data_IF_243574809112
#
_entry.id   IF_243574809112
#
_cell.length_a   1.000
_cell.length_b   1.000
_cell.length_c   1.000
_cell.angle_alpha   90.00
_cell.angle_beta   90.00
_cell.angle_gamma   90.00
#
_symmetry.space_group_name_H-M   'P 1'
#
loop_
_entity.id
_entity.type
_entity.pdbx_description
1 polymer ?
#
# COMPACT_ATOMS: atom_id res chain seq x y z
N UNK A 1 -34.80 11.47 -67.69
CA UNK A 1 -33.57 12.44 -68.58
C UNK A 1 -32.56 12.23 -67.49
N UNK A 2 -30.71 11.47 -67.79
CA UNK A 2 -30.19 11.23 -66.70
C UNK A 2 -28.83 12.45 -67.64
N UNK A 3 -28.33 13.57 -66.38
CA UNK A 3 -27.59 14.08 -66.58
C UNK A 3 -26.26 13.65 -66.66
N UNK A 4 -25.63 13.46 -67.64
CA UNK A 4 -24.09 12.73 -67.41
C UNK A 4 -23.46 13.94 -66.96
N UNK A 5 -22.49 14.08 -65.81
CA UNK A 5 -21.43 15.02 -65.68
C UNK A 5 -20.37 14.23 -66.16
N UNK A 6 -19.46 15.56 -67.16
CA UNK A 6 -18.54 15.28 -67.50
C UNK A 6 -17.44 15.37 -66.40
N UNK A 7 -16.40 14.25 -66.42
CA UNK A 7 -14.89 13.79 -65.35
C UNK A 7 -14.10 15.54 -65.67
N UNK A 8 -14.18 16.17 -64.43
CA UNK A 8 -12.86 17.28 -64.85
C UNK A 8 -11.72 16.71 -64.79
N UNK A 9 -11.06 16.83 -65.96
CA UNK A 9 -9.37 16.84 -66.55
C UNK A 9 -8.31 17.01 -65.37
N UNK A 10 -7.75 16.27 -64.76
CA UNK A 10 -6.57 16.41 -63.91
C UNK A 10 -5.41 17.77 -64.50
N UNK A 11 -4.89 18.63 -63.99
CA UNK A 11 -3.92 19.60 -64.23
C UNK A 11 -2.97 18.90 -64.67
N UNK A 12 -2.30 19.19 -65.98
CA UNK A 12 -0.95 18.61 -66.13
C UNK A 12 -0.01 18.79 -65.37
N UNK A 13 1.23 18.46 -65.31
CA UNK A 13 2.46 18.76 -64.40
C UNK A 13 2.78 19.93 -64.52
N UNK A 14 3.05 20.40 -65.96
CA UNK A 14 3.71 21.77 -66.74
C UNK A 14 2.87 23.12 -65.84
N UNK A 15 1.43 22.92 -65.63
CA UNK A 15 0.61 23.99 -65.27
C UNK A 15 0.19 24.26 -63.86
N UNK A 16 0.62 22.95 -63.11
CA UNK A 16 0.79 23.01 -61.50
C UNK A 16 2.28 23.49 -61.41
N UNK A 17 3.22 23.21 -62.21
CA UNK A 17 4.49 24.23 -61.63
C UNK A 17 4.23 25.87 -62.16
N UNK A 18 3.96 26.29 -62.89
CA UNK A 18 3.01 27.46 -63.05
C UNK A 18 2.21 28.23 -61.99
N UNK A 19 1.32 27.25 -61.61
CA UNK A 19 0.21 28.11 -60.74
C UNK A 19 1.39 28.19 -59.40
N UNK A 20 2.60 27.12 -59.29
CA UNK A 20 3.15 27.30 -58.32
C UNK A 20 4.30 28.02 -58.10
N UNK A 21 4.69 28.78 -59.49
CA UNK A 21 5.56 29.44 -59.32
C UNK A 21 4.63 31.41 -59.74
N UNK A 22 3.54 31.22 -60.52
CA UNK A 22 2.71 32.65 -60.28
C UNK A 22 2.25 32.72 -58.36
N UNK A 23 1.78 31.53 -57.52
CA UNK A 23 1.68 32.26 -56.18
C UNK A 23 2.90 31.68 -55.53
N UNK A 24 4.20 31.84 -56.03
CA UNK A 24 5.28 31.59 -55.47
C UNK A 24 5.50 32.64 -54.05
N UNK A 25 4.83 33.92 -53.65
CA UNK A 25 4.63 34.20 -52.94
C UNK A 25 3.61 33.59 -51.42
N UNK A 26 2.12 33.19 -51.92
CA UNK A 26 1.14 32.66 -51.23
C UNK A 26 2.06 31.47 -50.67
N UNK A 27 3.00 30.70 -51.24
CA UNK A 27 3.10 29.28 -50.68
C UNK A 27 4.36 29.77 -49.83
N UNK A 28 5.35 31.05 -50.16
CA UNK A 28 6.41 31.46 -49.43
C UNK A 28 5.70 31.90 -48.06
N UNK A 29 4.38 32.55 -47.55
CA UNK A 29 3.40 32.94 -46.66
C UNK A 29 3.08 31.64 -45.78
N UNK A 30 2.48 30.47 -46.73
CA UNK A 30 2.08 28.88 -46.04
C UNK A 30 3.06 28.73 -45.55
N UNK A 31 4.84 28.52 -46.06
CA UNK A 31 5.22 27.87 -45.62
C UNK A 31 6.26 28.72 -44.26
N UNK A 32 6.20 30.30 -43.89
CA UNK A 32 6.04 30.95 -42.98
C UNK A 32 5.55 30.84 -41.59
N UNK A 33 4.16 30.78 -42.60
CA UNK A 33 2.92 29.95 -41.29
C UNK A 33 3.39 28.74 -40.49
N UNK A 34 3.46 28.19 -41.61
CA UNK A 34 4.23 26.60 -40.62
C UNK A 34 4.96 26.27 -40.22
N UNK A 35 5.89 27.40 -40.47
CA UNK A 35 7.39 27.23 -39.85
C UNK A 35 6.86 28.17 -38.63
N UNK A 36 6.58 29.22 -38.43
CA UNK A 36 6.13 29.70 -37.68
C UNK A 36 5.26 28.90 -36.48
N UNK A 37 4.40 28.26 -36.82
CA UNK A 37 3.99 27.28 -35.78
C UNK A 37 4.91 25.92 -35.56
N UNK A 38 5.40 25.97 -36.21
CA UNK A 38 6.34 24.72 -35.89
C UNK A 38 7.03 25.30 -34.30
N UNK A 39 7.78 26.13 -34.99
CA UNK A 39 8.81 27.52 -33.50
C UNK A 39 7.78 28.06 -32.48
N UNK A 40 6.68 28.42 -32.46
CA UNK A 40 5.58 28.66 -32.02
C UNK A 40 4.57 27.76 -31.40
N UNK A 41 4.91 27.08 -31.33
CA UNK A 41 4.20 25.60 -30.33
C UNK A 41 5.00 25.82 -29.09
N UNK A 42 4.43 26.18 -28.13
CA UNK A 42 4.93 26.66 -26.83
C UNK A 42 5.42 24.92 -26.83
N UNK A 43 6.76 24.76 -25.42
CA UNK A 43 6.72 23.91 -25.02
C UNK A 43 5.90 23.08 -24.24
N UNK A 44 4.71 23.33 -24.54
CA UNK A 44 3.13 23.23 -23.91
C UNK A 44 3.18 21.30 -23.73
N UNK A 45 3.78 21.17 -22.64
CA UNK A 45 3.79 20.05 -21.91
C UNK A 45 3.86 18.75 -22.27
N UNK A 46 4.77 17.82 -22.73
CA UNK A 46 4.81 17.03 -22.74
C UNK A 46 4.33 16.24 -21.25
N UNK A 47 2.76 16.36 -21.22
CA UNK A 47 2.17 15.60 -20.19
C UNK A 47 2.31 14.44 -21.28
N UNK A 48 3.00 13.55 -20.93
CA UNK A 48 2.82 12.50 -19.96
C UNK A 48 2.66 13.00 -18.72
N UNK A 49 1.24 12.72 -18.44
CA UNK A 49 0.78 12.08 -17.44
C UNK A 49 1.29 10.79 -17.03
N UNK A 50 2.52 10.95 -16.39
CA UNK A 50 2.91 10.33 -15.52
C UNK A 50 1.24 10.33 -14.73
N UNK A 51 0.92 9.64 -14.96
CA UNK A 51 -0.19 8.54 -13.88
C UNK A 51 0.70 8.11 -13.34
N UNK A 52 0.65 8.96 -11.72
CA UNK A 52 2.52 8.41 -11.22
C UNK A 52 2.18 7.17 -10.86
N UNK A 53 2.93 6.15 -11.13
CA UNK A 53 3.40 4.98 -11.00
C UNK A 53 2.42 4.11 -9.90
N UNK A 54 1.01 3.47 -9.89
CA UNK A 54 0.69 3.10 -8.79
C UNK A 54 1.66 3.21 -7.27
N UNK A 55 1.73 3.36 -6.45
CA UNK A 55 2.27 3.00 -5.38
C UNK A 55 1.93 1.96 -3.87
N UNK A 56 2.53 1.02 -4.32
CA UNK A 56 2.51 -0.10 -3.33
C UNK A 56 3.00 0.17 -1.58
N UNK A 57 1.94 -0.46 -0.72
CA UNK A 57 2.57 -0.53 0.02
C UNK A 57 3.32 -2.29 0.30
N UNK A 58 4.35 -2.39 1.62
CA UNK A 58 4.60 -4.20 1.80
C UNK A 58 3.54 -4.78 2.20
N UNK A 59 3.57 -6.06 1.00
CA UNK A 59 2.59 -6.95 1.55
C UNK A 59 3.21 -8.15 1.42
N UNK A 60 4.50 -8.27 1.62
CA UNK A 60 5.48 -9.36 1.97
C UNK A 60 6.66 -9.00 1.92
N UNK A 61 7.93 -9.82 1.86
CA UNK A 61 9.21 -9.21 2.02
C UNK A 61 9.64 -10.51 0.79
N UNK A 62 10.45 -10.24 -0.37
CA UNK A 62 11.68 -11.27 -0.56
C UNK A 62 12.96 -11.45 0.21
N UNK A 63 12.76 -12.70 0.81
CA UNK A 63 13.87 -12.70 1.56
C UNK A 63 13.93 -14.77 1.55
N UNK A 64 15.43 -14.99 1.47
CA UNK A 64 15.92 -16.60 1.50
C UNK A 64 15.48 -17.22 3.03
N UNK A 65 15.55 -16.35 4.07
CA UNK A 65 15.32 -16.74 5.23
C UNK A 65 13.56 -17.38 5.65
N UNK A 66 13.54 -18.37 5.99
CA UNK A 66 12.30 -19.27 6.29
C UNK A 66 11.70 -18.00 7.66
N UNK A 67 11.19 -16.91 7.57
CA UNK A 67 10.76 -16.14 8.66
C UNK A 67 9.42 -15.50 7.59
N UNK A 68 8.35 -15.48 9.02
CA UNK A 68 6.83 -14.87 8.77
C UNK A 68 6.81 -13.40 9.77
N UNK A 69 5.76 -12.54 9.71
CA UNK A 69 5.73 -11.52 10.53
C UNK A 69 3.93 -12.42 10.79
N UNK A 70 3.31 -12.08 12.26
CA UNK A 70 2.03 -12.10 12.67
C UNK A 70 1.84 -10.80 12.90
N UNK A 71 0.98 -10.34 12.45
CA UNK A 71 0.18 -9.36 12.93
C UNK A 71 -1.52 -8.84 13.19
N UNK A 72 -1.33 -8.61 14.49
CA UNK A 72 -2.94 -7.36 14.74
C UNK A 72 -2.97 -6.28 15.04
N UNK A 73 -4.57 -5.97 13.80
CA UNK A 73 -5.26 -4.88 14.31
C UNK A 73 -5.84 -5.00 15.39
N UNK A 74 -6.26 -3.97 16.06
CA UNK A 74 -7.00 -3.62 17.44
C UNK A 74 -7.34 -2.10 17.14
N UNK A 75 -8.19 -2.51 16.72
CA UNK A 75 -9.15 -1.13 16.65
C UNK A 75 -10.63 -1.03 17.66
N UNK A 76 -10.89 -2.07 17.86
CA UNK A 76 -12.09 -2.77 18.70
C UNK A 76 -12.28 -3.59 20.12
N UNK A 77 -12.58 -3.06 21.42
CA UNK A 77 -12.42 -4.33 22.66
C UNK A 77 -11.21 -5.01 22.37
N UNK A 78 -10.63 -5.79 23.78
CA UNK A 78 -9.17 -5.94 24.05
C UNK A 78 -9.57 -7.47 24.89
N UNK A 79 -10.88 -7.94 25.33
CA UNK A 79 -10.85 -9.44 25.37
C UNK A 79 -9.92 -10.43 25.36
N UNK A 80 -9.85 -10.40 23.68
CA UNK A 80 -8.24 -11.23 23.32
C UNK A 80 -7.17 -11.20 23.78
N UNK A 81 -7.00 -9.67 24.09
CA UNK A 81 -5.46 -9.09 24.18
C UNK A 81 -4.78 -10.03 24.95
N UNK A 82 -5.03 -10.11 26.17
CA UNK A 82 -4.15 -10.60 27.16
C UNK A 82 -3.53 -11.92 27.12
N UNK A 83 -5.08 -12.74 26.54
CA UNK A 83 -4.60 -13.87 26.11
C UNK A 83 -3.87 -14.13 24.90
N UNK A 84 -3.74 -13.40 23.62
CA UNK A 84 -2.68 -13.58 22.88
C UNK A 84 -1.76 -12.89 23.10
N UNK A 85 -1.29 -12.08 24.47
CA UNK A 85 -0.13 -12.17 24.98
C UNK A 85 0.72 -13.30 25.92
N UNK A 86 0.00 -13.63 26.37
CA UNK A 86 0.15 -14.71 27.12
C UNK A 86 0.57 -15.89 26.21
N UNK A 87 0.38 -16.10 25.13
CA UNK A 87 0.37 -16.93 24.22
C UNK A 87 1.93 -16.80 23.68
N UNK A 88 1.80 -15.78 22.94
CA UNK A 88 2.64 -15.40 22.42
C UNK A 88 4.11 -15.13 23.18
N UNK A 89 3.90 -14.53 24.45
CA UNK A 89 5.06 -14.84 25.25
C UNK A 89 5.29 -16.48 26.09
N UNK A 90 4.61 -17.64 26.10
CA UNK A 90 5.09 -18.69 26.36
C UNK A 90 5.55 -19.06 25.18
N UNK A 91 5.64 -19.21 23.86
CA UNK A 91 6.24 -19.04 22.49
C UNK A 91 7.21 -18.11 22.41
N UNK A 92 7.61 -17.24 23.73
CA UNK A 92 8.74 -16.26 23.03
C UNK A 92 8.82 -15.71 21.62
N UNK A 93 7.61 -15.47 20.68
CA UNK A 93 7.26 -14.73 19.81
C UNK A 93 6.92 -13.11 20.27
N UNK A 94 7.68 -12.42 19.15
CA UNK A 94 7.05 -10.78 19.09
C UNK A 94 6.52 -10.65 17.94
N UNK A 95 5.76 -10.10 18.07
CA UNK A 95 4.95 -9.78 16.73
C UNK A 95 4.42 -8.52 16.59
N UNK A 96 3.42 -7.46 15.83
CA UNK A 96 3.31 -6.28 15.15
C UNK A 96 1.84 -5.90 16.09
N UNK A 97 1.42 -5.18 16.52
CA UNK A 97 -0.06 -4.94 17.06
C UNK A 97 -0.25 -3.20 15.91
N UNK A 98 -1.18 -2.67 15.21
CA UNK A 98 -1.83 -1.88 14.46
C UNK A 98 -2.69 -1.25 15.35
N UNK A 99 -2.42 -0.30 16.28
CA UNK A 99 -3.47 0.45 17.03
C UNK A 99 -4.40 1.43 16.76
N UNK A 100 -6.05 1.66 17.26
CA UNK A 100 -6.48 3.56 16.24
C UNK A 100 -6.27 3.95 17.25
N UNK A 101 -6.36 5.75 17.47
CA UNK A 101 -6.53 6.17 18.61
C UNK A 101 -7.07 5.70 19.37
N UNK A 102 -8.59 5.81 19.23
CA UNK A 102 -9.36 5.50 20.46
C UNK A 102 -9.14 4.14 21.18
N UNK A 103 -8.27 2.85 20.44
CA UNK A 103 -7.93 1.39 21.49
C UNK A 103 -6.97 1.91 22.29
N UNK A 104 -6.05 2.75 21.63
CA UNK A 104 -4.68 3.10 22.35
C UNK A 104 -5.13 4.20 23.52
N UNK A 105 -6.37 5.00 23.65
CA UNK A 105 -6.79 5.68 24.75
C UNK A 105 -7.60 5.15 25.87
N UNK A 106 -8.73 3.77 24.95
CA UNK A 106 -9.20 3.01 25.82
C UNK A 106 -8.62 2.03 26.98
N UNK A 107 -7.48 1.76 26.36
CA UNK A 107 -6.65 0.44 27.10
C UNK A 107 -4.98 1.02 27.02
N UNK A 108 -5.10 2.36 27.77
CA UNK A 108 -3.36 2.78 27.55
C UNK A 108 -2.36 1.70 28.61
N UNK A 109 -3.04 0.96 29.15
CA UNK A 109 -2.23 -0.56 30.06
C UNK A 109 -1.57 -1.72 29.25
N UNK A 110 -2.29 -1.62 28.41
CA UNK A 110 -2.28 -2.80 27.24
C UNK A 110 -1.42 -2.50 26.17
N UNK A 111 -1.34 -0.87 25.59
CA UNK A 111 -0.11 -0.55 25.16
C UNK A 111 0.64 -0.18 25.79
N UNK A 112 1.21 -0.15 26.77
CA UNK A 112 2.13 -0.37 27.84
C UNK A 112 2.63 -1.15 27.97
N UNK A 113 1.78 -2.28 27.86
CA UNK A 113 2.27 -4.20 28.20
C UNK A 113 2.87 -4.61 26.66
N UNK A 114 2.16 -4.32 25.51
CA UNK A 114 2.86 -4.92 24.70
C UNK A 114 3.84 -4.21 24.22
N UNK A 115 3.73 -2.66 24.60
CA UNK A 115 5.78 -2.32 24.17
C UNK A 115 6.56 -2.53 25.24
N UNK A 116 6.21 -3.18 26.49
CA UNK A 116 7.28 -4.08 27.52
C UNK A 116 7.61 -4.90 27.23
N UNK A 117 6.52 -5.74 26.43
CA UNK A 117 7.11 -6.98 25.72
C UNK A 117 7.66 -7.07 24.46
N UNK A 118 8.28 -5.99 24.43
CA UNK A 118 9.03 -6.03 23.15
C UNK A 118 8.72 -6.19 21.30
N UNK A 119 6.71 -5.91 21.31
CA UNK A 119 6.60 -6.01 20.20
C UNK A 119 6.26 -4.60 19.82
N UNK A 120 6.20 -4.67 18.41
CA UNK A 120 6.20 -3.83 17.29
C UNK A 120 4.79 -2.83 17.63
N UNK A 121 5.20 -1.87 17.79
CA UNK A 121 3.95 -0.78 18.08
C UNK A 121 3.75 -0.28 16.28
N UNK A 122 2.49 -0.55 15.91
CA UNK A 122 1.99 0.08 14.29
C UNK A 122 0.56 0.69 14.52
N UNK A 123 0.80 2.09 13.72
CA UNK A 123 -0.30 3.05 13.71
C UNK A 123 -1.71 2.76 12.68
N UNK A 124 -2.75 2.46 13.20
CA UNK A 124 -3.96 2.01 12.59
C UNK A 124 -4.71 3.08 12.21
N UNK A 125 -4.19 4.50 12.21
CA UNK A 125 -5.66 5.80 12.05
C UNK A 125 -5.51 6.48 13.39
N UNK A 126 -6.06 7.47 13.52
CA UNK A 126 -6.85 8.21 14.71
C UNK A 126 -8.02 7.63 14.78
N UNK A 127 -9.06 7.64 13.63
CA UNK A 127 -10.47 7.77 13.61
C UNK A 127 -11.13 5.95 13.41
N UNK A 128 -9.99 5.18 12.62
CA UNK A 128 -10.22 4.26 11.42
C UNK A 128 -10.76 5.14 9.93
N UNK A 129 -10.67 5.79 9.48
CA UNK A 129 -11.38 6.14 8.19
C UNK A 129 -11.15 5.55 7.39
N UNK A 130 -11.36 5.50 6.06
CA UNK A 130 -11.49 5.21 4.52
C UNK A 130 -10.26 6.75 3.92
N UNK A 131 -9.19 6.30 4.69
CA UNK A 131 -7.96 7.10 4.25
C UNK A 131 -8.00 7.64 2.93
N UNK A 132 -8.01 6.49 1.69
CA UNK A 132 -8.13 7.22 0.22
C UNK A 132 -9.48 8.07 -0.02
N UNK A 133 -9.77 8.51 1.24
CA UNK A 133 -11.13 9.52 0.94
C UNK A 133 -10.59 10.82 1.45
N UNK A 134 -9.42 11.20 1.98
CA UNK A 134 -9.00 12.17 2.84
C UNK A 134 -8.53 12.89 1.84
N UNK A 135 -7.58 13.99 2.25
CA UNK A 135 -6.48 15.07 1.45
C UNK A 135 -5.24 14.59 2.33
N UNK A 136 -3.96 15.01 1.80
CA UNK A 136 -2.82 14.50 2.72
C UNK A 136 -2.75 15.40 3.94
N UNK A 137 -3.47 16.38 4.24
CA UNK A 137 -3.18 16.86 5.52
C UNK A 137 -4.17 16.21 6.73
N UNK A 138 -5.32 15.96 6.08
CA UNK A 138 -5.89 15.18 6.96
C UNK A 138 -5.49 13.56 7.12
N UNK A 139 -4.72 12.99 6.15
CA UNK A 139 -4.16 11.92 6.19
C UNK A 139 -2.77 11.78 7.18
N UNK A 140 -2.41 13.19 7.38
CA UNK A 140 -1.48 13.40 8.18
C UNK A 140 -1.72 13.59 9.32
N UNK A 141 -2.92 14.13 9.83
CA UNK A 141 -3.28 14.52 11.07
C UNK A 141 -4.01 13.06 11.67
N UNK A 142 -4.40 11.84 11.04
CA UNK A 142 -4.87 10.53 11.70
C UNK A 142 -3.60 10.05 11.92
N UNK A 143 -2.40 9.98 11.19
CA UNK A 143 -1.23 9.65 11.71
C UNK A 143 -0.77 10.06 12.75
N UNK A 144 -0.55 11.74 12.69
CA UNK A 144 0.29 11.79 14.10
C UNK A 144 0.04 12.07 15.21
N UNK A 145 -2.20 12.24 14.85
CA UNK A 145 -2.54 12.07 16.32
C UNK A 145 -2.37 10.75 17.31
N UNK A 146 -2.35 10.05 16.46
CA UNK A 146 -2.22 8.42 17.55
C UNK A 146 -0.58 8.36 17.81
N UNK A 147 -0.04 8.75 16.89
CA UNK A 147 1.85 8.61 17.00
C UNK A 147 1.87 9.31 18.19
N UNK A 148 1.41 10.41 18.38
CA UNK A 148 1.89 11.49 19.54
C UNK A 148 1.17 10.87 20.91
N UNK A 149 -0.07 10.19 21.11
CA UNK A 149 -0.72 9.29 21.86
C UNK A 149 0.34 7.98 22.78
N UNK A 150 0.44 7.43 21.57
CA UNK A 150 1.73 6.25 21.33
C UNK A 150 2.95 6.48 22.04
N UNK A 151 3.41 7.63 21.50
CA UNK A 151 4.53 7.97 22.09
C UNK A 151 5.07 8.63 23.46
N UNK A 152 3.36 9.64 24.11
CA UNK A 152 3.57 9.99 24.90
C UNK A 152 3.54 8.71 26.38
N UNK A 153 2.57 7.58 25.74
CA UNK A 153 2.55 6.98 26.54
C UNK A 153 3.89 5.72 26.82
N UNK A 154 4.68 5.46 25.89
CA UNK A 154 5.57 4.57 25.81
C UNK A 154 6.98 5.07 24.93
N UNK A 155 6.90 6.36 25.30
CA UNK A 155 8.31 6.53 24.52
C UNK A 155 8.71 6.21 23.07
N UNK A 156 8.12 5.41 22.62
CA UNK A 156 8.55 4.47 21.16
C UNK A 156 7.72 5.11 19.70
N UNK A 157 9.15 5.64 18.87
CA UNK A 157 8.50 6.65 17.68
C UNK A 157 7.59 5.32 16.62
N UNK A 158 6.66 5.38 16.35
CA UNK A 158 5.99 4.50 15.62
C UNK A 158 6.67 4.32 14.00
N UNK A 159 6.98 3.67 13.14
CA UNK A 159 7.34 3.69 12.19
C UNK A 159 6.55 2.63 11.04
N UNK A 160 5.52 2.16 11.43
CA UNK A 160 4.68 1.24 10.67
C UNK A 160 3.26 1.77 10.57
N UNK A 161 2.87 1.69 9.77
CA UNK A 161 1.52 1.91 9.39
C UNK A 161 0.47 0.94 9.02
N UNK A 162 -0.92 0.71 8.59
CA UNK A 162 -1.32 -0.27 8.21
C UNK A 162 -2.76 0.63 8.04
N UNK A 163 -3.32 1.11 6.74
CA UNK A 163 -4.41 1.90 6.73
C UNK A 163 -5.81 1.07 6.85
N UNK A 164 -6.40 1.33 7.56
CA UNK A 164 -7.90 0.76 7.50
C UNK A 164 -8.66 0.07 6.42
N UNK A 165 -9.45 -1.23 6.73
CA UNK A 165 -9.82 -1.83 5.56
C UNK A 165 -9.25 -2.22 4.58
N UNK A 166 -7.54 -1.68 4.95
CA UNK A 166 -6.78 -2.13 3.94
C UNK A 166 -6.91 -1.36 2.39
N UNK A 167 -7.50 -0.63 2.77
CA UNK A 167 -8.09 0.96 1.21
C UNK A 167 -6.82 1.93 1.46
N UNK A 168 -6.34 1.86 0.30
CA UNK A 168 -5.08 3.16 -0.04
C UNK A 168 -5.13 3.47 -1.54
N UNK A 169 -5.07 4.57 -1.90
CA UNK A 169 -4.01 5.37 -2.79
C UNK A 169 -2.59 5.78 -3.34
N UNK A 170 -2.53 6.29 -3.68
CA UNK A 170 -0.97 6.70 -3.91
C UNK A 170 -0.75 8.17 -2.97
N UNK A 171 -1.66 9.00 -2.25
CA UNK A 171 -1.52 9.63 -1.21
C UNK A 171 -1.59 9.22 -0.27
N UNK A 172 -2.11 8.49 0.34
CA UNK A 172 -1.68 7.15 1.62
C UNK A 172 -0.53 6.79 1.78
N UNK A 173 -0.04 6.06 0.74
CA UNK A 173 1.21 5.62 0.94
C UNK A 173 2.26 6.46 0.96
N UNK A 174 2.09 7.68 -0.01
CA UNK A 174 3.34 8.74 -0.11
C UNK A 174 2.94 9.70 1.23
N UNK A 175 1.91 10.54 1.50
CA UNK A 175 1.84 11.12 2.84
C UNK A 175 2.50 9.89 3.81
N UNK A 176 2.06 8.79 4.41
CA UNK A 176 2.50 7.98 5.60
C UNK A 176 4.23 7.96 5.17
N UNK A 177 4.81 7.65 4.30
CA UNK A 177 6.13 7.96 3.79
C UNK A 177 6.80 8.97 4.72
N UNK A 178 6.01 9.78 3.65
CA UNK A 178 6.73 11.51 4.43
C UNK A 178 6.51 11.68 5.76
N UNK A 179 5.95 11.28 6.55
CA UNK A 179 5.42 11.27 7.90
C UNK A 179 6.55 10.01 8.49
N UNK A 180 7.40 9.56 7.64
CA UNK A 180 8.40 8.87 8.40
C UNK A 180 7.58 7.31 8.69
N UNK A 181 6.75 6.87 7.88
CA UNK A 181 6.26 5.23 8.53
C UNK A 181 6.33 4.51 7.05
N UNK A 182 6.57 3.23 6.92
CA UNK A 182 6.48 2.01 6.56
C UNK A 182 4.72 1.80 6.28
N UNK A 183 4.26 1.83 4.96
CA UNK A 183 2.80 1.24 4.56
C UNK A 183 2.98 -0.07 4.53
N UNK A 184 2.33 -0.73 5.53
CA UNK A 184 2.05 -2.03 5.74
C UNK A 184 0.68 -2.90 5.48
N UNK A 185 0.49 -3.76 4.44
CA UNK A 185 -0.52 -4.29 4.26
C UNK A 185 -0.32 -6.11 4.85
N UNK A 186 -0.61 -7.32 4.30
CA UNK A 186 -0.92 -8.57 4.48
C UNK A 186 -0.71 -9.33 2.77
N UNK A 187 -0.16 -10.25 2.73
CA UNK A 187 -0.67 -11.02 1.73
C UNK A 187 -0.98 -12.48 2.33
N UNK A 188 -1.24 -12.87 3.88
CA UNK A 188 -2.13 -13.82 4.56
C UNK A 188 -3.35 -13.24 5.35
N UNK A 189 -4.17 -13.51 4.53
CA UNK A 189 -5.22 -13.28 5.81
C UNK A 189 -6.13 -14.38 6.29
N UNK A 190 -6.13 -13.57 7.46
CA UNK A 190 -6.93 -14.95 8.72
C UNK A 190 -8.15 -15.29 8.37
N UNK A 191 -9.08 -14.50 7.87
CA UNK A 191 -10.51 -14.37 7.87
C UNK A 191 -10.91 -14.41 9.37
N UNK A 192 -10.44 -14.09 10.48
CA UNK A 192 -10.57 -14.71 11.92
C UNK A 192 -12.00 -13.83 12.31
N UNK A 193 -12.71 -12.45 11.66
CA UNK A 193 -13.18 -11.54 11.88
C UNK A 193 -14.53 -12.30 11.01
N UNK A 194 -14.42 -13.70 10.71
CA UNK A 194 -15.82 -14.02 9.84
C UNK A 194 -16.42 -14.71 10.88
N UNK A 195 -15.56 -15.22 12.11
CA UNK A 195 -16.49 -16.51 13.18
C UNK A 195 -16.54 -17.45 12.66
N UNK A 196 -15.88 -18.27 11.98
CA UNK A 196 -15.71 -19.60 10.84
C UNK A 196 -15.50 -20.83 12.07
N UNK A 197 -14.50 -20.33 13.52
CA UNK A 197 -14.72 -21.23 14.39
C UNK A 197 -12.96 -21.59 14.08
N UNK A 198 -12.47 -21.46 15.22
CA UNK A 198 -10.63 -21.96 15.41
C UNK A 198 -10.37 -22.46 14.03
N UNK A 199 -10.79 -23.96 14.09
CA UNK A 199 -10.01 -24.78 13.20
C UNK A 199 -10.07 -24.20 11.91
N UNK A 200 -10.51 -23.29 10.97
CA UNK A 200 -10.77 -22.62 10.01
C UNK A 200 -9.88 -22.04 9.78
N UNK A 201 -9.57 -21.26 11.10
CA UNK A 201 -8.77 -19.81 10.91
C UNK A 201 -7.25 -20.35 11.28
N UNK A 202 -7.23 -21.50 11.81
CA UNK A 202 -5.97 -22.23 11.80
C UNK A 202 -5.07 -22.81 10.17
N UNK A 203 -6.57 -23.31 9.58
CA UNK A 203 -6.68 -24.30 8.28
C UNK A 203 -6.36 -23.06 7.28
N UNK A 204 -6.86 -21.48 7.13
CA UNK A 204 -6.90 -20.42 6.57
C UNK A 204 -5.06 -20.06 6.69
N UNK A 205 -4.87 -19.82 7.46
CA UNK A 205 -3.46 -19.35 7.77
C UNK A 205 -2.60 -20.63 7.20
N UNK A 206 -2.49 -21.78 7.79
CA UNK A 206 -1.50 -22.78 7.58
C UNK A 206 -1.54 -23.09 6.31
N UNK A 207 -2.56 -23.25 5.33
CA UNK A 207 -2.50 -23.70 4.14
C UNK A 207 -2.73 -22.59 3.13
N UNK A 208 -2.93 -21.51 3.80
CA UNK A 208 -2.96 -19.89 2.86
C UNK A 208 -2.07 -20.32 1.66
N UNK A 209 -2.52 -19.75 0.16
CA UNK A 209 -1.71 -20.13 -0.94
C UNK A 209 -0.68 -18.88 -1.16
N UNK A 210 -0.55 -18.15 -0.43
CA UNK A 210 0.41 -17.16 -0.33
C UNK A 210 1.33 -17.11 0.60
N UNK A 211 1.16 -18.28 1.47
CA UNK A 211 2.24 -18.12 2.76
C UNK A 211 3.69 -19.33 2.25
N UNK A 212 4.46 -17.68 2.28
CA UNK A 212 5.99 -18.05 1.92
C UNK A 212 6.44 -17.13 2.79
N UNK A 213 8.07 -17.46 2.72
CA UNK A 213 8.97 -16.48 3.55
C UNK A 213 8.94 -15.26 3.12
N UNK A 214 8.56 -14.73 4.40
CA UNK A 214 8.79 -12.65 4.30
C UNK A 214 6.71 -12.85 4.07
N UNK A 215 6.19 -13.41 4.23
CA UNK A 215 4.82 -13.00 4.44
C UNK A 215 4.47 -12.65 5.84
N UNK A 216 3.23 -11.62 5.68
CA UNK A 216 3.23 -10.83 6.49
C UNK A 216 1.46 -11.69 6.59
N UNK A 217 0.93 -12.11 7.89
CA UNK A 217 -0.25 -12.40 8.03
C UNK A 217 -0.82 -11.80 9.08
N UNK A 218 -2.51 -11.22 8.62
CA UNK A 218 -3.20 -10.29 9.24
C UNK A 218 -4.54 -11.02 10.31
N UNK A 219 -4.42 -10.15 11.76
CA UNK A 219 -5.62 -10.93 12.41
C UNK A 219 -5.74 -9.48 12.82
N UNK A 220 -6.99 -10.56 14.59
CA UNK A 220 -7.28 -9.20 15.22
C UNK A 220 -7.80 -9.24 16.48
N UNK A 221 -7.43 -8.79 17.55
CA UNK A 221 -6.82 -8.47 18.46
C UNK A 221 -8.38 -9.02 19.37
N UNK A 222 -9.42 -9.05 18.86
CA UNK A 222 -11.20 -9.23 19.41
C UNK A 222 -11.91 -10.22 18.43
N UNK A 223 -11.69 -10.60 17.65
CA UNK A 223 -11.85 -11.37 17.05
C UNK A 223 -12.16 -12.93 17.92
N UNK A 224 -13.40 -13.21 17.63
CA UNK A 224 -13.90 -14.28 18.81
C UNK A 224 -13.24 -15.72 18.68
N UNK A 225 -12.62 -16.09 17.40
CA UNK A 225 -11.62 -17.27 17.83
C UNK A 225 -10.21 -17.47 17.62
N UNK A 226 -9.86 -16.25 17.49
CA UNK A 226 -7.98 -15.98 17.62
C UNK A 226 -7.71 -16.35 18.45
N UNK A 227 -7.93 -15.76 20.13
CA UNK A 227 -7.09 -16.64 21.05
C UNK A 227 -7.03 -18.10 21.07
N UNK A 228 -8.05 -19.00 20.53
CA UNK A 228 -8.10 -20.33 20.49
C UNK A 228 -7.73 -21.07 19.25
N UNK A 229 -6.74 -19.87 18.72
CA UNK A 229 -6.63 -20.23 16.90
C UNK A 229 -4.87 -20.54 16.98
N UNK A 230 -4.57 -19.02 17.96
CA UNK A 230 -3.04 -18.58 18.17
C UNK A 230 -2.32 -19.88 18.29
N UNK A 231 -2.45 -20.36 19.20
CA UNK A 231 -1.03 -21.43 19.81
C UNK A 231 -1.47 -22.38 18.66
N UNK A 232 -1.96 -22.80 18.22
CA UNK A 232 -2.48 -23.96 16.71
C UNK A 232 -1.50 -23.32 15.49
N UNK A 233 -1.89 -22.08 15.64
CA UNK A 233 -1.14 -21.28 14.24
C UNK A 233 0.48 -21.10 14.39
N UNK A 234 1.07 -20.75 15.64
CA UNK A 234 2.28 -20.40 15.95
C UNK A 234 3.12 -21.94 15.75
N UNK A 235 2.35 -22.94 16.72
CA UNK A 235 3.24 -24.25 16.40
C UNK A 235 3.30 -24.44 15.02
N UNK A 236 1.80 -24.63 14.05
CA UNK A 236 2.15 -24.99 13.07
C UNK A 236 3.17 -24.02 11.84
N UNK A 237 2.83 -22.92 12.14
CA UNK A 237 4.32 -22.13 10.59
C UNK A 237 5.58 -22.83 11.75
N UNK A 238 5.65 -22.93 12.87
CA UNK A 238 7.12 -22.81 13.60
C UNK A 238 7.39 -24.68 13.13
N UNK A 239 6.82 -25.46 13.03
CA UNK A 239 6.38 -27.17 12.75
C UNK A 239 6.69 -27.16 10.76
N UNK A 240 5.79 -25.81 10.29
CA UNK A 240 6.86 -25.99 8.92
C UNK A 240 7.95 -25.24 8.62
N UNK A 241 8.92 -24.73 9.64
CA UNK A 241 10.03 -23.96 9.84
C UNK A 241 10.25 -23.00 9.57
N UNK A 242 9.09 -22.46 9.78
CA UNK A 242 8.77 -20.55 10.16
C UNK A 242 9.54 -20.06 11.63
N UNK A 243 10.47 -19.00 11.72
CA UNK A 243 10.87 -18.25 12.71
C UNK A 243 9.69 -16.80 12.63
N UNK A 244 9.04 -16.42 13.90
CA UNK A 244 8.29 -15.68 13.43
C UNK A 244 8.73 -14.23 13.93
N UNK A 245 8.97 -13.31 13.48
CA UNK A 245 9.19 -11.83 14.12
C UNK A 245 8.39 -11.04 13.93
N UNK A 246 8.80 -9.79 14.42
CA UNK A 246 7.83 -8.26 14.09
C UNK A 246 8.09 -8.56 12.81
N UNK A 247 7.14 -7.19 12.17
CA UNK A 247 7.18 -6.52 10.86
C UNK A 247 8.41 -5.27 10.87
N UNK A 248 8.98 -4.90 12.10
CA UNK A 248 10.19 -4.25 11.95
C UNK A 248 11.36 -4.74 11.69
N UNK A 249 11.48 -6.28 11.94
CA UNK A 249 12.51 -7.18 11.53
C UNK A 249 12.34 -7.79 10.18
N UNK A 250 11.14 -7.67 9.77
CA UNK A 250 11.20 -8.67 8.68
C UNK A 250 11.64 -7.48 7.30
N UNK A 251 11.07 -6.69 7.33
CA UNK A 251 11.25 -5.33 6.02
C UNK A 251 12.75 -4.81 6.01
N UNK A 252 13.58 -4.52 4.54
CA UNK A 252 13.89 -3.58 4.36
C UNK A 252 13.53 -2.40 4.41
N UNK A 253 14.78 -1.19 5.27
CA UNK A 253 14.42 -0.14 5.81
C UNK A 253 15.14 0.85 4.93
N UNK A 254 15.50 0.70 4.17
CA UNK A 254 16.79 1.17 3.12
C UNK A 254 17.08 0.05 2.14
N UNK A 255 17.46 0.89 0.58
CA UNK A 255 17.82 0.13 -0.23
C UNK A 255 17.16 -1.19 -1.17
N UNK A 256 15.48 -0.48 -1.08
CA UNK A 256 14.45 -1.42 -1.83
C UNK A 256 13.59 -1.15 -2.79
N UNK A 257 13.10 -1.83 -3.66
CA UNK A 257 11.92 -1.48 -4.33
C UNK A 257 11.14 -2.23 -4.39
N UNK A 258 9.67 -1.93 -4.19
CA UNK A 258 8.52 -2.79 -4.05
C UNK A 258 7.71 -3.04 -5.90
N UNK A 259 7.41 -4.39 -5.56
CA UNK A 259 7.40 -5.29 -7.23
C UNK A 259 5.94 -4.99 -7.57
N UNK A 260 5.20 -5.16 -8.50
CA UNK A 260 4.19 -5.13 -8.77
C UNK A 260 2.79 -5.57 -8.17
N UNK A 261 3.06 -6.70 -7.39
CA UNK A 261 2.47 -7.80 -6.38
C UNK A 261 2.36 -6.84 -5.08
N UNK A 262 3.14 -6.12 -4.75
CA UNK A 262 3.35 -5.37 -3.51
C UNK A 262 4.77 -6.19 -2.84
N UNK A 263 5.44 -6.74 -2.94
CA UNK A 263 6.56 -7.53 -2.19
C UNK A 263 7.77 -6.45 -2.42
N UNK A 264 8.62 -6.35 -1.34
CA UNK A 264 9.03 -5.69 -1.15
C UNK A 264 10.94 -6.62 -1.35
N UNK A 265 11.42 -6.28 -2.28
CA UNK A 265 12.59 -7.01 -2.84
C UNK A 265 13.78 -5.78 -2.58
N UNK A 266 15.36 -6.02 -1.95
CA UNK A 266 16.21 -5.37 -1.59
C UNK A 266 16.43 -5.60 -2.88
N UNK A 267 18.04 -4.05 -3.36
CA UNK A 267 18.45 -3.47 -4.18
C UNK A 267 19.75 -4.28 -4.45
#
# INVERSE_FOLDING_TARGET
>A
MRFIRSPKKKPSKKELLRRIAENGFLWLAVFILAAGAILYIPAAISAGSTVGTRELPIYSVDTDRKQVALSFDAAWGNEGTRTIMDILRKHNIKCTFFMTGDWVESYPEDVKFISSEGHDLGNHSETHPNMSELSPDEIKSELMSVHSKVKQLTGVEMTLFRPPYGNYDNNVVLTSKECGYYCIQWDVDSLDWKDYGTENIVKTVLNHKNLHNGSIILMHNNAKYTPEALEAIITGLQNQGYELVPISQLIYKDSYHIDQTGRQIHD
#
